data_IF_312220130481
#
_entry.id   IF_312220130481
#
_cell.length_a   1.000
_cell.length_b   1.000
_cell.length_c   1.000
_cell.angle_alpha   90.00
_cell.angle_beta   90.00
_cell.angle_gamma   90.00
#
_symmetry.space_group_name_H-M   'P 1'
#
loop_
_entity.id
_entity.type
_entity.pdbx_description
1 polymer ?
#
# COMPACT_ATOMS: atom_id res chain seq x y z
N UNK A 1 8.47 31.29 -6.91
CA UNK A 1 9.46 29.73 -7.20
C UNK A 1 8.36 28.79 -7.37
N UNK A 2 9.01 28.07 -8.40
CA UNK A 2 8.08 27.15 -9.25
C UNK A 2 7.70 25.37 -8.67
N UNK A 3 7.14 24.97 -8.39
CA UNK A 3 6.28 23.80 -8.20
C UNK A 3 6.71 22.31 -8.81
N UNK A 4 7.10 21.45 -8.29
CA UNK A 4 6.92 20.06 -8.79
C UNK A 4 5.43 19.37 -8.61
N UNK A 5 4.76 18.70 -9.42
CA UNK A 5 3.52 18.26 -9.46
C UNK A 5 3.94 16.32 -9.59
N UNK A 6 3.89 15.33 -9.02
CA UNK A 6 3.79 14.10 -9.32
C UNK A 6 3.21 13.44 -9.39
N UNK A 7 1.90 14.05 -8.96
CA UNK A 7 0.47 13.53 -8.92
C UNK A 7 0.25 13.54 -10.12
N UNK A 8 -0.99 12.19 -10.81
CA UNK A 8 -1.95 12.34 -12.02
C UNK A 8 -2.48 13.71 -12.45
N UNK A 9 -2.26 14.37 -13.97
CA UNK A 9 -2.84 15.39 -14.00
C UNK A 9 -4.28 15.52 -13.10
N UNK A 10 -5.52 14.24 -13.49
CA UNK A 10 -6.43 14.30 -12.49
C UNK A 10 -6.61 14.14 -11.27
N UNK A 11 -5.54 14.49 -10.35
CA UNK A 11 -5.37 14.16 -8.82
C UNK A 11 -4.22 15.40 -8.52
N UNK A 12 -4.36 15.81 -9.38
CA UNK A 12 -3.37 17.46 -9.10
C UNK A 12 -4.40 18.49 -8.73
N UNK A 13 -4.08 19.06 -7.51
CA UNK A 13 -4.77 20.25 -6.52
C UNK A 13 -4.26 21.04 -6.06
N UNK A 14 -3.05 21.64 -6.94
CA UNK A 14 -2.12 22.49 -6.78
C UNK A 14 -2.53 23.18 -7.27
N UNK A 15 -2.87 24.66 -6.41
CA UNK A 15 -3.29 25.75 -7.07
C UNK A 15 -1.96 26.92 -6.56
N UNK A 16 -1.74 27.94 -7.77
CA UNK A 16 -0.89 28.65 -7.66
C UNK A 16 -0.74 30.29 -7.93
N UNK A 17 -0.51 31.40 -7.80
CA UNK A 17 -0.86 32.81 -7.59
C UNK A 17 0.20 32.77 -8.85
N UNK A 18 -0.05 32.32 -9.71
CA UNK A 18 0.75 32.70 -11.15
C UNK A 18 2.03 32.35 -11.24
N UNK A 19 2.71 31.55 -10.66
CA UNK A 19 3.57 30.75 -10.53
C UNK A 19 3.20 29.12 -10.94
N UNK A 20 4.93 29.34 -11.71
CA UNK A 20 4.61 27.76 -12.99
C UNK A 20 4.82 26.49 -12.43
N UNK A 21 3.77 25.43 -12.28
CA UNK A 21 3.98 23.87 -12.44
C UNK A 21 4.17 23.17 -12.85
N UNK A 22 5.23 22.90 -12.63
CA UNK A 22 6.20 21.46 -13.31
C UNK A 22 5.82 20.39 -12.99
N UNK A 23 4.78 19.51 -14.36
CA UNK A 23 4.40 18.42 -13.87
C UNK A 23 5.72 17.41 -14.11
N UNK A 24 6.20 16.20 -13.05
CA UNK A 24 6.74 15.18 -13.26
C UNK A 24 6.13 14.30 -13.18
N UNK A 25 6.83 12.68 -13.94
CA UNK A 25 5.91 11.91 -13.72
C UNK A 25 6.65 11.09 -12.17
N UNK A 26 5.94 10.75 -10.90
CA UNK A 26 6.39 9.64 -9.99
C UNK A 26 6.56 8.42 -11.10
N UNK A 27 7.72 8.00 -10.59
CA UNK A 27 8.37 6.74 -10.77
C UNK A 27 8.68 5.75 -9.45
N UNK A 28 7.74 4.68 -9.53
CA UNK A 28 7.84 3.82 -7.86
C UNK A 28 9.60 3.53 -8.10
N UNK A 29 10.09 3.76 -6.74
CA UNK A 29 11.12 3.17 -5.75
C UNK A 29 11.16 3.05 -4.50
N UNK A 30 11.00 1.72 -4.45
CA UNK A 30 11.10 1.39 -3.31
C UNK A 30 11.65 0.07 -2.44
N UNK A 31 13.34 0.61 -2.91
CA UNK A 31 14.36 -0.31 -3.23
C UNK A 31 14.26 -1.60 -4.14
N UNK A 32 15.55 -2.74 -3.69
CA UNK A 32 15.62 -3.90 -4.09
C UNK A 32 15.21 -5.21 -3.29
N UNK A 33 15.22 -5.89 -3.88
CA UNK A 33 15.26 -7.26 -3.57
C UNK A 33 15.43 -8.73 -4.09
N UNK A 34 15.69 -9.79 -3.69
CA UNK A 34 15.64 -11.22 -4.85
C UNK A 34 14.38 -11.60 -4.73
N UNK A 35 14.54 -11.66 -6.37
CA UNK A 35 13.38 -12.60 -5.87
C UNK A 35 12.80 -14.04 -5.78
N UNK A 36 11.66 -14.28 -4.86
CA UNK A 36 11.75 -15.30 -4.39
C UNK A 36 10.56 -16.62 -5.16
N UNK A 37 10.29 -17.77 -5.00
CA UNK A 37 9.23 -18.32 -6.07
C UNK A 37 8.27 -18.26 -5.34
N UNK A 38 7.84 -17.60 -4.10
CA UNK A 38 6.09 -17.60 -3.87
C UNK A 38 5.79 -15.81 -4.48
N UNK A 39 6.11 -15.54 -4.71
CA UNK A 39 6.25 -14.10 -5.68
C UNK A 39 5.33 -14.52 -7.11
N UNK A 40 5.77 -15.41 -7.06
CA UNK A 40 4.97 -16.24 -8.77
C UNK A 40 3.64 -16.18 -8.89
N UNK A 41 2.75 -15.51 -9.32
CA UNK A 41 1.38 -15.08 -9.70
C UNK A 41 0.57 -16.48 -9.70
N UNK A 42 -0.61 -16.87 -9.65
CA UNK A 42 -1.35 -17.84 -10.02
C UNK A 42 -2.24 -17.01 -10.15
N UNK A 43 -2.63 -17.14 -11.83
CA UNK A 43 -3.50 -16.02 -12.36
C UNK A 43 -5.16 -16.89 -12.12
N UNK A 44 -5.56 -18.11 -11.39
CA UNK A 44 -6.66 -18.39 -10.87
C UNK A 44 -7.28 -18.00 -9.54
N UNK A 45 -6.08 -17.42 -8.70
CA UNK A 45 -6.78 -16.56 -7.63
C UNK A 45 -6.13 -15.04 -7.24
N UNK A 46 -6.77 -14.58 -6.82
CA UNK A 46 -6.89 -12.98 -6.63
C UNK A 46 -5.81 -12.72 -5.38
N UNK A 47 -4.70 -11.74 -6.12
CA UNK A 47 -3.84 -11.24 -4.97
C UNK A 47 -3.69 -9.99 -4.40
N UNK A 48 -4.17 -9.80 -3.41
CA UNK A 48 -4.11 -8.67 -2.34
C UNK A 48 -2.78 -8.45 -1.46
N UNK A 49 -2.55 -6.91 -1.40
CA UNK A 49 -1.48 -6.52 -0.91
C UNK A 49 -2.23 -5.53 0.55
N UNK A 50 -1.50 -6.00 1.42
CA UNK A 50 -2.09 -5.07 3.14
C UNK A 50 -0.74 -4.27 2.85
N UNK A 51 -0.56 -3.15 3.38
CA UNK A 51 0.82 -2.09 3.71
C UNK A 51 0.02 -1.29 5.27
N UNK A 52 0.49 -0.97 6.04
CA UNK A 52 0.18 0.15 6.85
C UNK A 52 1.75 1.54 6.53
N UNK A 53 2.51 0.86 5.48
CA UNK A 53 3.55 1.32 5.58
C UNK A 53 4.71 1.19 7.32
N UNK A 54 5.90 2.01 7.17
CA UNK A 54 6.62 1.42 7.63
C UNK A 54 6.55 2.90 9.29
N UNK A 55 5.99 3.60 8.83
CA UNK A 55 6.05 4.90 9.93
C UNK A 55 4.82 4.95 10.95
N UNK A 56 3.57 4.17 10.32
CA UNK A 56 2.29 4.76 11.02
C UNK A 56 1.90 3.15 12.23
N UNK A 57 2.84 1.71 12.28
CA UNK A 57 2.58 1.24 13.28
C UNK A 57 3.30 1.33 14.49
N UNK A 58 4.39 2.73 14.34
CA UNK A 58 4.40 3.13 16.00
C UNK A 58 3.62 4.30 16.05
N UNK A 59 2.51 5.12 15.29
CA UNK A 59 1.57 6.19 15.83
C UNK A 59 0.55 5.97 15.97
N UNK A 60 -0.04 5.11 15.27
CA UNK A 60 -1.66 4.56 14.98
C UNK A 60 -2.04 3.55 15.34
N UNK A 61 -0.87 2.22 16.10
CA UNK A 61 -1.59 1.30 16.39
C UNK A 61 -1.69 0.06 14.87
N UNK A 62 -2.23 -1.10 15.44
CA UNK A 62 -2.40 -2.05 14.35
C UNK A 62 -3.81 -2.39 14.25
N UNK A 63 -4.77 -1.40 14.84
CA UNK A 63 -6.49 -1.72 14.75
C UNK A 63 -6.64 -2.15 13.53
N UNK A 64 -6.36 -1.08 12.10
CA UNK A 64 -6.81 -1.44 11.16
C UNK A 64 -6.40 -2.42 10.44
N UNK A 65 -5.13 -3.26 10.61
CA UNK A 65 -4.89 -4.69 10.13
C UNK A 65 -5.18 -5.25 11.06
N UNK A 66 -5.90 -5.23 12.12
CA UNK A 66 -6.55 -6.49 12.86
C UNK A 66 -7.80 -6.52 12.11
N UNK A 67 -8.44 -5.09 11.84
CA UNK A 67 -10.25 -5.32 11.77
C UNK A 67 -10.01 -5.82 10.11
N UNK A 68 -8.32 -5.60 8.85
CA UNK A 68 -8.76 -6.07 7.51
C UNK A 68 -8.53 -8.14 7.76
N UNK A 69 -7.61 -8.36 8.69
CA UNK A 69 -7.51 -9.66 9.43
C UNK A 69 -8.84 -10.15 9.72
N UNK A 70 -9.72 -9.59 10.53
CA UNK A 70 -10.88 -10.29 11.41
C UNK A 70 -11.69 -11.02 9.78
N UNK A 71 -11.74 -9.83 9.03
CA UNK A 71 -12.71 -10.41 7.10
C UNK A 71 -11.76 -11.10 6.88
N UNK A 72 -10.49 -11.35 6.75
CA UNK A 72 -9.29 -11.57 6.03
C UNK A 72 -10.09 -13.19 5.40
N UNK A 73 -10.23 -14.22 6.24
CA UNK A 73 -10.58 -15.36 5.99
C UNK A 73 -12.08 -15.39 5.19
N UNK A 74 -12.74 -14.47 5.66
CA UNK A 74 -14.10 -14.77 4.09
C UNK A 74 -13.65 -14.42 2.71
N UNK A 75 -12.53 -14.06 2.48
CA UNK A 75 -12.39 -13.07 0.98
C UNK A 75 -11.69 -14.28 0.38
N UNK A 76 -12.16 -14.70 -0.66
CA UNK A 76 -11.56 -15.70 -1.50
C UNK A 76 -10.03 -15.24 -2.44
N UNK A 77 -8.75 -14.68 -1.42
CA UNK A 77 -7.88 -14.08 -2.40
C UNK A 77 -6.72 -14.74 -1.70
N UNK A 78 -5.11 -14.45 -2.39
CA UNK A 78 -4.37 -14.51 -1.55
C UNK A 78 -4.13 -13.15 -1.08
N UNK A 79 -4.10 -13.33 0.23
CA UNK A 79 -3.20 -11.50 0.89
C UNK A 79 -1.93 -11.48 1.26
N UNK A 80 -1.19 -10.99 0.62
CA UNK A 80 0.12 -10.56 1.40
C UNK A 80 -0.16 -9.74 2.23
N UNK A 81 0.64 -9.62 3.71
CA UNK A 81 0.47 -8.87 4.66
C UNK A 81 2.03 -8.00 4.95
N UNK A 82 2.09 -7.20 4.34
CA UNK A 82 3.47 -5.69 4.34
C UNK A 82 3.89 -5.88 5.88
N UNK A 83 4.05 -6.49 6.31
CA UNK A 83 4.36 -5.97 8.23
C UNK A 83 6.04 -6.71 9.19
N UNK A 84 6.24 -5.69 9.59
CA UNK A 84 7.45 -5.90 9.97
C UNK A 84 7.46 -7.51 10.91
N UNK A 85 8.74 -7.64 11.30
CA UNK A 85 8.58 -8.90 11.90
C UNK A 85 8.17 -8.54 13.47
N UNK A 86 8.74 -7.06 14.28
CA UNK A 86 8.92 -7.18 15.34
C UNK A 86 7.32 -6.35 16.26
N UNK A 87 6.42 -6.07 14.63
CA UNK A 87 5.13 -5.96 14.56
C UNK A 87 4.08 -6.44 14.66
N UNK A 88 4.38 -7.95 13.91
CA UNK A 88 3.62 -9.42 14.21
C UNK A 88 3.86 -10.03 15.47
N UNK A 89 4.32 -9.94 16.01
CA UNK A 89 4.43 -10.70 17.46
C UNK A 89 3.15 -10.34 18.24
N UNK A 90 2.21 -8.96 18.07
CA UNK A 90 1.36 -8.84 18.30
C UNK A 90 0.27 -8.66 17.66
N UNK A 91 0.06 -9.36 16.96
CA UNK A 91 -1.16 -9.80 15.85
C UNK A 91 -1.36 -11.90 16.17
N UNK A 92 -2.84 -11.55 16.21
CA UNK A 92 -3.77 -12.82 16.60
C UNK A 92 -2.97 -13.52 15.57
N UNK A 93 -2.64 -15.33 15.73
CA UNK A 93 -3.20 -16.03 14.79
C UNK A 93 -3.49 -15.37 13.19
N UNK A 94 -2.90 -15.22 12.28
CA UNK A 94 -3.31 -15.29 10.73
C UNK A 94 -4.06 -16.54 9.91
N UNK A 95 -5.17 -15.63 9.44
CA UNK A 95 -6.08 -16.66 8.34
C UNK A 95 -4.59 -17.45 7.40
N UNK A 96 -5.05 -18.67 7.01
CA UNK A 96 -4.51 -19.55 6.10
C UNK A 96 -4.25 -18.81 4.85
N UNK A 97 -4.73 -17.78 3.85
CA UNK A 97 -4.90 -17.06 2.89
C UNK A 97 -3.96 -15.83 3.50
N UNK A 98 -3.34 -15.31 4.69
CA UNK A 98 -2.35 -14.73 4.51
C UNK A 98 -1.28 -14.98 4.63
N UNK A 99 -0.44 -14.61 4.20
CA UNK A 99 1.18 -14.18 3.99
C UNK A 99 1.86 -13.15 4.56
N UNK A 100 2.09 -13.49 5.80
CA UNK A 100 2.99 -11.94 6.44
C UNK A 100 4.73 -11.97 5.90
N UNK A 101 4.81 -11.02 5.12
CA UNK A 101 6.20 -10.47 4.25
C UNK A 101 6.79 -9.44 5.04
N UNK A 102 8.25 -9.39 5.49
CA UNK A 102 8.90 -8.62 6.51
C UNK A 102 8.91 -6.98 5.08
N UNK A 103 9.29 -7.55 3.96
CA UNK A 103 9.38 -6.64 3.04
C UNK A 103 9.65 -7.01 1.62
N UNK A 104 9.21 -6.19 0.80
CA UNK A 104 8.80 -6.43 -0.41
C UNK A 104 8.55 -5.55 -1.53
N UNK A 105 9.58 -4.88 -2.33
CA UNK A 105 9.82 -4.12 -3.62
C UNK A 105 8.51 -3.78 -3.87
N UNK A 106 7.50 -2.99 -2.96
CA UNK A 106 6.26 -2.21 -3.48
C UNK A 106 5.59 -2.45 -5.07
N UNK A 107 7.00 -1.37 -5.76
CA UNK A 107 6.49 -1.33 -7.31
C UNK A 107 6.89 -2.37 -8.14
N UNK A 108 7.77 -3.01 -7.49
CA UNK A 108 7.48 -4.59 -9.02
C UNK A 108 6.36 -5.33 -8.10
N UNK A 109 6.03 -5.17 -7.11
CA UNK A 109 4.97 -6.68 -6.71
C UNK A 109 3.64 -6.19 -6.85
N UNK A 110 3.03 -4.79 -6.77
CA UNK A 110 1.89 -3.96 -7.39
C UNK A 110 1.55 -4.56 -8.24
N UNK A 111 2.59 -4.77 -9.68
CA UNK A 111 2.36 -5.21 -11.10
C UNK A 111 1.96 -6.84 -11.25
N UNK A 112 1.57 -7.34 -9.77
CA UNK A 112 1.05 -9.25 -9.64
C UNK A 112 -0.25 -8.68 -8.71
N UNK A 113 -0.54 -7.11 -8.43
CA UNK A 113 -1.83 -7.56 -7.40
C UNK A 113 -2.76 -7.18 -8.07
N UNK A 114 -4.18 -7.68 -7.33
CA UNK A 114 -5.35 -7.48 -7.97
C UNK A 114 -5.93 -6.06 -7.42
N UNK A 115 -5.60 -5.68 -6.27
CA UNK A 115 -5.80 -4.64 -5.34
C UNK A 115 -4.47 -4.18 -4.00
N UNK A 116 -4.55 -2.74 -3.38
CA UNK A 116 -4.08 -2.89 -2.45
C UNK A 116 -4.78 -1.58 -1.45
N UNK A 117 -4.59 -2.07 -0.24
CA UNK A 117 -5.12 -1.96 0.78
C UNK A 117 -4.17 -1.16 1.82
N UNK A 118 -4.16 0.15 2.09
CA UNK A 118 -2.95 0.81 2.88
C UNK A 118 -3.69 2.58 3.55
N UNK A 119 -2.62 3.12 4.11
CA UNK A 119 -3.11 3.85 4.87
C UNK A 119 -3.20 5.21 4.66
N UNK A 120 -2.75 5.18 2.62
CA UNK A 120 -2.53 6.68 2.50
C UNK A 120 -1.46 7.32 2.30
N UNK A 121 -0.84 7.03 2.79
CA UNK A 121 1.22 7.44 2.08
C UNK A 121 1.29 7.89 1.06
N UNK A 122 1.90 8.71 0.14
CA UNK A 122 1.87 9.36 -1.26
C UNK A 122 2.38 8.44 -1.62
N UNK A 123 3.79 7.89 -1.14
CA UNK A 123 4.80 6.80 -1.87
C UNK A 123 3.47 5.14 -2.38
N UNK A 124 2.49 4.86 -1.52
CA UNK A 124 1.82 3.84 -1.50
C UNK A 124 0.91 3.93 -2.51
N UNK A 125 0.40 5.60 -2.41
CA UNK A 125 -0.83 5.84 -3.22
C UNK A 125 -0.67 5.83 -4.68
N UNK A 126 0.80 6.69 -4.78
CA UNK A 126 0.99 6.97 -6.04
C UNK A 126 1.91 5.76 -6.98
N UNK A 127 1.92 4.95 -5.83
CA UNK A 127 2.99 3.34 -6.83
C UNK A 127 1.59 2.52 -6.79
N UNK A 128 0.46 2.33 -6.62
CA UNK A 128 -0.34 1.79 -6.80
C UNK A 128 -1.27 2.19 -8.02
N UNK A 129 -1.74 4.07 -8.04
CA UNK A 129 -1.74 4.49 -9.31
C UNK A 129 -1.15 4.25 -10.33
N UNK A 130 0.45 4.13 -10.24
CA UNK A 130 1.59 3.81 -10.87
C UNK A 130 1.14 2.35 -11.62
N UNK A 131 0.93 1.31 -10.96
CA UNK A 131 0.60 0.06 -11.29
C UNK A 131 -0.70 -0.02 -11.78
N UNK A 132 -1.72 1.05 -11.88
CA UNK A 132 -2.76 0.94 -12.24
C UNK A 132 -4.31 0.13 -11.72
N UNK A 133 -4.00 -0.51 -10.58
CA UNK A 133 -4.70 -1.28 -9.67
C UNK A 133 -5.65 -0.49 -8.67
N UNK A 134 -6.64 -1.03 -8.26
CA UNK A 134 -7.96 -0.90 -7.19
C UNK A 134 -7.34 -0.47 -5.94
N UNK A 135 -7.30 0.64 -4.86
CA UNK A 135 -7.10 0.43 -4.01
C UNK A 135 -8.19 0.99 -2.93
N UNK A 136 -7.82 0.90 -1.63
CA UNK A 136 -8.77 0.83 -0.42
C UNK A 136 -7.64 1.80 0.44
N UNK A 137 -8.17 3.05 0.47
CA UNK A 137 -7.45 3.66 1.48
C UNK A 137 -7.90 4.05 2.73
N UNK A 138 -7.35 3.55 3.62
CA UNK A 138 -7.77 4.15 5.27
C UNK A 138 -7.33 5.34 5.50
N UNK A 139 -7.66 6.67 5.16
CA UNK A 139 -7.30 7.57 5.60
C UNK A 139 -7.65 7.48 7.21
N UNK A 140 -7.13 8.65 7.87
CA UNK A 140 -7.75 8.59 9.56
C UNK A 140 -8.53 9.59 9.83
N UNK A 141 -9.79 9.27 10.57
CA UNK A 141 -10.85 9.43 11.16
C UNK A 141 -10.34 11.12 11.58
N UNK A 142 -10.79 12.44 11.67
CA UNK A 142 -10.63 13.35 12.13
C UNK A 142 -10.93 13.15 13.65
N UNK A 143 -10.07 13.33 14.52
CA UNK A 143 -10.84 13.10 15.69
C UNK A 143 -11.40 14.45 15.77
N UNK A 144 -12.56 14.27 15.84
CA UNK A 144 -13.86 15.17 16.25
C UNK A 144 -13.67 15.76 17.01
N UNK A 145 -13.39 16.91 17.17
CA UNK A 145 -12.95 18.30 17.94
C UNK A 145 -14.58 18.18 18.65
#
# INVERSE_FOLDING_TARGET
>A
MARIDVTPPSMSILENDGEPIIPMQYVPYNGGAVWEPWWERRPERKRLLVSLGTVKPMVDGLDLIARVMDSASEVDAEIILHISANARSDLRSLPSNVRPVDWIPMGVFLNGADGFIHHGGAGNTLTALHAGIPQIVFGREPIAR
#
